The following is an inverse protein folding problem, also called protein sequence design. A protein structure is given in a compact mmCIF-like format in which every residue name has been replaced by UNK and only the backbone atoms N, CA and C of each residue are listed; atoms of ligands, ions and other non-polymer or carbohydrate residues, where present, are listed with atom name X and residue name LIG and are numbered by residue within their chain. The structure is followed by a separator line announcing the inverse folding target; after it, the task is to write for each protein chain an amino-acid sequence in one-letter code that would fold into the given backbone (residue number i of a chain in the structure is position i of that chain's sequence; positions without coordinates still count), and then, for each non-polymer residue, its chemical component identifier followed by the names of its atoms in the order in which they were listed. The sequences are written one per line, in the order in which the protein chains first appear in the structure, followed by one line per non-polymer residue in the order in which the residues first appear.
data_IF_072768420061
#
_entry.id   IF_072768420061
#
_cell.length_a   1.000
_cell.length_b   1.000
_cell.length_c   1.000
_cell.angle_alpha   90.00
_cell.angle_beta   90.00
_cell.angle_gamma   90.00
#
_symmetry.space_group_name_H-M   'P 1'
#
loop_
_entity.id
_entity.type
_entity.pdbx_description
1 polymer ?
#
# COMPACT_ATOMS: atom_id res chain seq x y z
N UNK A 1 42.20 1.30 42.46
CA UNK A 1 41.98 2.72 42.07
C UNK A 1 41.80 3.33 40.74
N UNK A 2 41.66 2.08 39.51
CA UNK A 2 41.17 2.49 38.53
C UNK A 2 40.06 3.24 38.08
N UNK A 3 39.19 2.99 39.08
CA UNK A 3 37.70 3.05 38.95
C UNK A 3 36.93 4.61 38.47
N UNK A 4 37.79 5.28 39.25
CA UNK A 4 36.92 6.78 39.21
C UNK A 4 37.15 7.72 37.79
N UNK A 5 38.33 7.08 37.77
CA UNK A 5 39.23 7.43 35.86
C UNK A 5 38.59 6.63 34.57
N UNK A 6 38.05 5.23 35.13
CA UNK A 6 37.84 4.67 34.19
C UNK A 6 35.87 5.34 33.51
N UNK A 7 35.34 5.56 34.74
CA UNK A 7 34.03 6.37 35.34
C UNK A 7 34.18 7.65 34.04
N UNK A 8 35.07 8.33 34.56
CA UNK A 8 35.29 9.47 34.03
C UNK A 8 35.47 9.64 32.24
N UNK A 9 36.59 8.56 32.20
CA UNK A 9 36.92 8.16 30.46
C UNK A 9 35.48 7.75 29.83
N UNK A 10 34.87 6.79 30.48
CA UNK A 10 33.48 5.99 29.67
C UNK A 10 32.86 7.39 29.41
N UNK A 11 32.51 8.50 30.49
CA UNK A 11 31.55 9.97 30.35
C UNK A 11 31.83 11.07 30.08
N UNK A 12 32.97 10.69 29.54
CA UNK A 12 33.99 11.90 28.28
C UNK A 12 33.29 11.53 27.19
N UNK A 13 33.62 10.36 26.99
CA UNK A 13 33.39 9.52 25.46
C UNK A 13 32.25 9.40 25.02
N UNK A 14 30.92 9.20 26.12
CA UNK A 14 29.93 9.33 25.61
C UNK A 14 28.67 10.66 25.62
N UNK A 15 29.50 11.46 26.35
CA UNK A 15 29.21 13.05 25.85
C UNK A 15 30.23 13.34 24.57
N UNK A 16 30.70 13.58 24.46
CA UNK A 16 31.55 13.20 23.27
C UNK A 16 31.03 13.22 21.78
N UNK A 17 30.36 12.01 21.73
CA UNK A 17 29.60 11.90 20.92
C UNK A 17 28.18 12.00 20.82
N UNK A 18 27.71 12.34 22.03
CA UNK A 18 25.77 12.97 22.34
C UNK A 18 26.30 14.29 21.80
N UNK A 19 27.61 15.24 21.94
CA UNK A 19 27.86 16.37 21.50
C UNK A 19 28.11 16.54 19.46
N UNK A 20 28.29 15.00 19.57
CA UNK A 20 28.42 15.48 17.19
C UNK A 20 27.08 14.92 17.10
N UNK A 21 26.46 14.20 17.93
CA UNK A 21 24.91 14.53 17.47
C UNK A 21 24.13 15.07 17.45
N UNK A 22 24.39 16.14 18.51
CA UNK A 22 23.72 17.32 18.59
C UNK A 22 24.50 18.31 17.45
N UNK A 23 25.59 18.21 17.24
CA UNK A 23 26.11 19.03 16.20
C UNK A 23 25.85 18.58 15.02
N UNK A 24 25.31 17.18 14.65
CA UNK A 24 24.92 16.63 13.03
C UNK A 24 23.23 17.29 13.12
N UNK A 25 22.96 17.11 14.56
CA UNK A 25 21.28 17.95 14.49
C UNK A 25 21.12 18.98 13.83
N UNK A 26 21.70 20.41 14.62
CA UNK A 26 21.86 21.63 14.20
C UNK A 26 22.55 22.00 12.68
N UNK A 27 23.64 21.28 12.23
CA UNK A 27 23.56 20.95 10.94
C UNK A 27 22.66 20.41 9.92
N UNK A 28 21.78 19.87 10.18
CA UNK A 28 20.75 19.16 9.16
C UNK A 28 19.28 20.17 9.82
N UNK A 29 19.12 21.05 10.53
CA UNK A 29 17.78 21.58 10.86
C UNK A 29 16.71 22.06 10.13
N UNK A 30 17.70 22.51 8.82
CA UNK A 30 17.29 23.01 7.71
C UNK A 30 17.08 22.24 6.46
N UNK A 31 17.33 20.93 6.72
CA UNK A 31 17.39 20.17 5.65
C UNK A 31 16.16 19.00 5.74
N UNK A 32 15.20 19.36 4.48
CA UNK A 32 13.69 18.47 4.51
C UNK A 32 14.29 16.64 4.60
N UNK A 33 13.12 16.44 5.70
CA UNK A 33 13.16 14.88 5.67
C UNK A 33 14.26 14.56 6.74
N UNK A 34 15.04 15.75 7.23
CA UNK A 34 15.82 15.40 8.44
C UNK A 34 14.97 14.98 9.58
N UNK A 35 15.32 13.82 10.28
CA UNK A 35 14.85 13.48 11.69
C UNK A 35 15.89 13.75 12.58
N UNK A 36 15.56 14.86 14.05
CA UNK A 36 16.27 14.53 14.76
C UNK A 36 16.44 13.50 15.43
N UNK A 37 17.70 13.34 16.05
CA UNK A 37 18.58 12.47 16.65
C UNK A 37 18.37 12.53 18.05
N UNK A 38 18.09 11.81 19.01
CA UNK A 38 18.19 11.53 20.42
C UNK A 38 19.26 10.71 21.30
N UNK A 39 19.87 10.75 21.69
CA UNK A 39 21.37 9.82 22.32
C UNK A 39 20.46 9.29 23.56
N UNK A 40 20.01 7.94 23.58
CA UNK A 40 20.39 7.12 25.29
C UNK A 40 21.11 6.68 25.33
N UNK A 41 21.40 7.42 26.62
CA UNK A 41 22.20 7.08 27.72
C UNK A 41 22.10 5.79 28.46
N UNK A 42 22.59 5.11 29.08
CA UNK A 42 22.47 3.90 29.88
C UNK A 42 23.68 3.47 30.84
N UNK A 43 23.37 3.34 32.44
CA UNK A 43 24.16 3.09 33.10
C UNK A 43 24.72 1.71 32.43
N UNK A 44 26.36 1.61 32.62
CA UNK A 44 27.11 0.78 32.42
C UNK A 44 26.77 -0.78 33.56
N UNK A 45 26.75 -2.52 33.08
CA UNK A 45 27.12 -3.14 33.96
C UNK A 45 27.93 -3.19 35.67
N UNK A 46 27.04 -3.29 36.86
CA UNK A 46 28.20 -3.02 37.16
C UNK A 46 29.40 -4.37 38.08
N UNK A 47 30.27 -4.02 38.45
CA UNK A 47 31.35 -5.04 38.44
C UNK A 47 31.08 -5.27 40.18
N UNK A 48 30.91 -6.80 40.55
CA UNK A 48 31.26 -7.02 41.65
C UNK A 48 32.53 -7.29 42.66
N UNK A 49 32.92 -6.45 43.54
CA UNK A 49 33.76 -6.77 44.49
C UNK A 49 33.35 -7.03 45.59
N UNK A 50 34.77 -6.98 46.78
CA UNK A 50 34.59 -8.14 47.75
C UNK A 50 34.20 -6.92 49.18
N UNK A 51 33.81 -5.31 48.30
CA UNK A 51 33.03 -4.69 48.92
C UNK A 51 31.43 -4.25 48.30
N UNK A 52 31.28 -5.11 47.56
CA UNK A 52 29.81 -5.13 46.89
C UNK A 52 30.09 -4.89 45.55
N UNK A 53 28.73 -4.15 44.98
CA UNK A 53 28.90 -3.65 43.09
C UNK A 53 28.98 -2.15 43.43
N UNK A 54 29.70 -2.62 42.59
CA UNK A 54 30.27 -1.04 42.01
C UNK A 54 29.94 -0.44 40.53
N UNK A 55 29.28 0.24 40.16
CA UNK A 55 28.95 1.04 38.89
C UNK A 55 29.85 1.51 38.26
N UNK A 56 30.37 1.24 37.05
CA UNK A 56 31.51 0.74 36.19
C UNK A 56 30.99 2.21 34.93
N UNK A 57 30.24 2.99 35.19
CA UNK A 57 30.08 4.20 34.27
C UNK A 57 29.17 4.10 33.76
N UNK A 58 28.73 4.91 32.52
CA UNK A 58 27.53 5.35 31.24
C UNK A 58 28.06 5.08 30.35
N UNK A 59 27.21 4.63 29.27
CA UNK A 59 27.64 4.02 27.68
C UNK A 59 26.21 4.21 26.92
N UNK A 60 26.60 4.72 25.66
CA UNK A 60 25.73 5.07 24.80
C UNK A 60 25.03 3.77 24.06
N UNK A 61 23.39 3.76 25.07
CA UNK A 61 22.94 2.44 24.34
C UNK A 61 22.00 2.64 22.89
N UNK A 62 22.03 3.28 22.68
CA UNK A 62 21.12 3.92 20.94
C UNK A 62 21.32 5.43 20.65
N UNK A 63 21.18 5.51 19.11
CA UNK A 63 20.33 6.45 18.46
C UNK A 63 19.39 6.27 18.19
N UNK A 64 17.97 6.76 18.70
CA UNK A 64 16.84 7.37 18.12
C UNK A 64 16.25 7.85 17.40
N UNK A 65 15.64 8.15 16.00
CA UNK A 65 15.15 9.27 15.38
C UNK A 65 14.00 9.79 15.89
N UNK A 66 13.83 11.02 16.37
CA UNK A 66 12.58 11.42 16.79
C UNK A 66 11.74 11.92 15.59
N UNK A 67 10.97 11.04 14.76
CA UNK A 67 9.57 11.34 14.26
C UNK A 67 8.70 11.31 14.53
N UNK A 68 7.64 11.94 14.15
CA UNK A 68 6.37 11.68 14.43
C UNK A 68 5.58 10.55 13.95
N UNK A 69 5.81 9.10 15.10
CA UNK A 69 5.13 7.91 14.55
C UNK A 69 3.56 7.60 14.10
N UNK A 70 3.25 8.56 15.02
CA UNK A 70 1.35 8.81 14.46
C UNK A 70 1.06 8.95 13.80
N UNK A 71 2.01 10.58 13.31
CA UNK A 71 1.69 11.16 11.83
C UNK A 71 2.23 9.59 10.61
N UNK A 72 3.11 9.31 10.71
CA UNK A 72 4.11 8.69 9.69
C UNK A 72 3.08 6.90 9.52
N UNK A 73 2.20 6.72 10.81
CA UNK A 73 0.80 5.45 10.76
C UNK A 73 0.23 5.98 9.99
N UNK A 74 -0.50 7.28 10.44
CA UNK A 74 -1.69 7.94 9.74
C UNK A 74 -1.37 8.28 8.30
N UNK A 75 0.08 8.31 7.51
CA UNK A 75 -0.03 8.53 6.48
C UNK A 75 -0.01 6.73 5.85
N UNK A 76 0.72 6.08 6.13
CA UNK A 76 0.80 4.79 6.07
C UNK A 76 -0.61 4.10 5.50
N UNK A 77 -1.40 4.05 7.04
CA UNK A 77 -2.80 3.95 6.92
C UNK A 77 -3.59 4.15 5.70
N UNK A 78 -3.50 5.85 5.78
CA UNK A 78 -4.42 6.33 4.46
C UNK A 78 -3.99 5.87 3.18
N UNK A 79 -2.28 6.17 2.94
CA UNK A 79 -2.37 5.86 1.70
C UNK A 79 -2.77 4.44 1.46
N UNK A 80 -2.89 3.11 2.24
CA UNK A 80 -3.32 2.13 2.00
C UNK A 80 -4.68 2.17 1.77
N UNK A 81 -5.46 3.04 1.73
CA UNK A 81 -6.98 2.88 2.44
C UNK A 81 -7.19 3.53 0.29
N UNK A 82 -6.19 4.39 -0.15
CA UNK A 82 -6.24 4.79 -1.10
C UNK A 82 -6.00 3.75 -2.06
N UNK A 83 -4.76 3.41 -1.90
CA UNK A 83 -4.62 2.36 -2.98
C UNK A 83 -5.66 1.22 -2.75
N UNK A 84 -6.16 0.69 -1.93
CA UNK A 84 -7.49 -0.36 -2.35
C UNK A 84 -8.34 0.30 -2.66
N UNK A 85 -9.07 1.84 -2.41
CA UNK A 85 -9.93 2.37 -3.20
C UNK A 85 -9.90 2.68 -5.07
N UNK A 86 -8.81 2.92 -5.08
CA UNK A 86 -8.00 2.83 -6.23
C UNK A 86 -7.80 1.57 -7.48
N UNK A 87 -8.13 0.78 -6.65
CA UNK A 87 -7.82 -0.68 -7.37
C UNK A 87 -9.31 -1.14 -7.75
N UNK A 88 -10.27 -1.09 -6.08
CA UNK A 88 -11.69 -1.02 -6.39
C UNK A 88 -12.59 -0.27 -7.85
N UNK A 89 -11.74 0.47 -7.84
CA UNK A 89 -12.31 1.79 -8.55
C UNK A 89 -11.70 1.48 -9.94
N UNK A 90 -10.84 1.04 -10.34
CA UNK A 90 -10.60 0.66 -11.76
C UNK A 90 -10.96 -0.40 -11.76
N UNK A 91 -11.09 -1.58 -10.93
CA UNK A 91 -11.91 -2.82 -11.58
C UNK A 91 -13.44 -2.57 -11.49
N UNK A 92 -13.97 -1.91 -11.04
CA UNK A 92 -15.39 -0.94 -11.18
C UNK A 92 -15.58 -0.47 -12.65
N UNK A 93 -14.85 0.15 -13.01
CA UNK A 93 -14.83 1.16 -14.31
C UNK A 93 -14.65 -0.03 -15.07
N UNK A 94 -13.48 -1.39 -15.07
CA UNK A 94 -14.13 -1.86 -16.20
C UNK A 94 -14.71 -2.59 -16.61
N UNK A 95 -15.40 -2.93 -15.30
CA UNK A 95 -16.89 -3.94 -15.30
C UNK A 95 -18.17 -2.77 -15.90
N UNK A 96 -18.06 -1.47 -15.39
CA UNK A 96 -18.83 -0.42 -16.00
C UNK A 96 -18.88 -0.56 -17.58
N UNK A 97 -17.64 -0.63 -17.99
CA UNK A 97 -17.34 -0.42 -19.46
C UNK A 97 -17.76 -1.20 -20.48
N UNK A 98 -17.86 -2.38 -19.79
CA UNK A 98 -18.00 -3.81 -20.49
C UNK A 98 -19.46 -3.71 -20.75
N UNK A 99 -20.08 -3.64 -19.82
CA UNK A 99 -21.36 -4.25 -19.40
C UNK A 99 -22.18 -3.18 -19.85
N UNK A 100 -21.94 -1.67 -20.05
CA UNK A 100 -22.72 -0.27 -20.20
C UNK A 100 -22.19 0.65 -21.85
N UNK A 101 -21.65 -0.27 -22.35
CA UNK A 101 -21.38 0.02 -23.99
C UNK A 101 -22.72 -0.27 -24.61
N UNK A 102 -23.21 1.09 -25.01
CA UNK A 102 -24.06 1.23 -25.74
C UNK A 102 -24.31 0.55 -27.21
N UNK A 103 -22.53 0.15 -27.90
CA UNK A 103 -22.60 -0.51 -28.93
C UNK A 103 -22.22 -1.68 -28.58
N UNK A 104 -21.52 -1.89 -28.28
CA UNK A 104 -21.06 -3.27 -27.91
C UNK A 104 -20.96 -4.42 -26.16
N UNK A 105 -22.51 -3.72 -25.95
CA UNK A 105 -23.07 -4.35 -24.52
C UNK A 105 -23.64 -5.33 -24.42
N UNK A 106 -23.92 -6.17 -23.25
CA UNK A 106 -25.08 -7.44 -23.34
C UNK A 106 -26.53 -6.62 -23.56
N UNK A 107 -27.13 -5.71 -23.43
CA UNK A 107 -28.23 -5.17 -23.78
C UNK A 107 -28.85 -5.35 -25.04
N UNK A 108 -27.76 -4.48 -26.01
CA UNK A 108 -28.46 -4.35 -27.00
C UNK A 108 -28.51 -5.62 -27.90
N UNK A 109 -27.40 -6.73 -27.65
CA UNK A 109 -27.21 -7.88 -28.01
C UNK A 109 -28.76 -8.97 -27.98
N UNK A 110 -29.22 -9.05 -26.58
CA UNK A 110 -30.41 -9.80 -26.06
C UNK A 110 -31.44 -8.66 -26.76
N UNK A 111 -31.44 -7.33 -27.03
CA UNK A 111 -32.62 -7.05 -27.69
C UNK A 111 -33.13 -7.46 -28.86
N UNK A 112 -31.41 -7.32 -29.79
CA UNK A 112 -31.70 -7.40 -31.32
C UNK A 112 -32.14 -9.28 -30.93
N UNK A 113 -31.94 -10.22 -30.34
CA UNK A 113 -31.90 -11.64 -30.52
C UNK A 113 -33.43 -12.20 -29.87
N UNK A 114 -33.88 -11.05 -29.13
CA UNK A 114 -35.72 -11.10 -29.05
C UNK A 114 -36.59 -10.33 -30.08
N UNK A 115 -35.70 -8.83 -30.67
CA UNK A 115 -36.12 -8.50 -31.97
C UNK A 115 -36.41 -9.48 -33.21
N UNK A 116 -35.39 -10.49 -33.28
CA UNK A 116 -35.31 -11.16 -34.23
C UNK A 116 -36.24 -12.47 -33.71
N UNK A 117 -36.31 -13.14 -32.87
CA UNK A 117 -37.32 -13.77 -32.24
C UNK A 117 -38.50 -13.81 -32.73
N UNK A 118 -39.10 -12.60 -32.34
CA UNK A 118 -40.89 -12.16 -32.58
C UNK A 118 -40.42 -11.88 -34.01
N UNK A 119 -39.86 -11.49 -34.76
CA UNK A 119 -39.94 -11.57 -36.82
C UNK A 119 -40.49 -12.85 -36.61
N UNK A 120 -39.45 -13.92 -36.07
CA UNK A 120 -39.49 -15.07 -37.05
C UNK A 120 -41.07 -15.48 -36.14
N UNK A 121 -41.03 -14.72 -34.98
CA UNK A 121 -43.16 -15.68 -34.36
C UNK A 121 -44.12 -14.80 -35.33
N UNK A 122 -44.02 -13.86 -35.85
CA UNK A 122 -44.78 -13.21 -36.92
C UNK A 122 -45.19 -13.99 -38.39
N UNK A 123 -43.76 -14.40 -38.37
CA UNK A 123 -43.38 -15.25 -39.97
C UNK A 123 -42.98 -16.60 -39.99
N UNK A 124 -43.23 -17.99 -39.47
CA UNK A 124 -42.30 -18.98 -39.30
C UNK A 124 -41.85 -19.08 -40.43
N UNK A 125 -42.39 -19.27 -41.70
CA UNK A 125 -41.87 -19.54 -42.98
C UNK A 125 -40.75 -18.92 -43.84
N UNK A 126 -40.70 -17.50 -43.03
CA UNK A 126 -39.90 -16.34 -43.70
C UNK A 126 -38.55 -17.31 -43.71
N UNK A 127 -37.68 -17.50 -44.58
CA UNK A 127 -36.25 -18.46 -44.84
C UNK A 127 -35.50 -17.20 -44.41
N UNK A 128 -35.83 -15.39 -44.53
CA UNK A 128 -34.49 -14.50 -44.14
C UNK A 128 -35.04 -14.69 -42.36
N UNK A 129 -35.54 -14.29 -42.07
CA UNK A 129 -35.86 -14.22 -40.51
C UNK A 129 -35.59 -15.43 -39.69
N UNK A 130 -35.58 -16.39 -40.68
CA UNK A 130 -35.00 -17.75 -40.05
C UNK A 130 -33.27 -17.34 -39.77
N UNK A 131 -32.77 -16.92 -40.47
CA UNK A 131 -31.07 -16.57 -40.97
C UNK A 131 -31.08 -15.30 -40.18
N UNK A 132 -31.66 -14.15 -39.93
CA UNK A 132 -31.44 -13.39 -38.87
C UNK A 132 -31.68 -13.66 -37.61
N UNK A 133 -32.62 -14.47 -37.25
CA UNK A 133 -32.76 -14.83 -36.08
C UNK A 133 -31.00 -16.28 -35.43
N UNK A 134 -30.40 -16.80 -36.38
CA UNK A 134 -29.45 -17.61 -36.12
C UNK A 134 -28.32 -16.95 -35.98
N UNK A 135 -28.02 -15.39 -36.74
CA UNK A 135 -27.15 -14.94 -36.90
C UNK A 135 -26.93 -13.96 -35.67
N UNK A 136 -28.42 -13.74 -35.31
CA UNK A 136 -28.60 -12.60 -33.64
C UNK A 136 -27.86 -13.97 -32.94
N UNK A 137 -28.25 -14.59 -33.07
CA UNK A 137 -28.34 -15.75 -31.61
C UNK A 137 -26.16 -16.44 -31.46
N UNK A 138 -25.74 -16.10 -32.79
CA UNK A 138 -24.74 -16.30 -32.52
C UNK A 138 -23.34 -15.08 -32.09
N UNK A 139 -24.13 -13.47 -32.58
CA UNK A 139 -23.71 -13.01 -32.36
C UNK A 139 -23.86 -12.62 -30.42
N UNK A 140 -24.92 -12.90 -29.69
CA UNK A 140 -25.22 -13.17 -28.76
C UNK A 140 -24.29 -14.14 -27.74
N UNK A 141 -24.21 -15.13 -28.49
CA UNK A 141 -23.25 -16.20 -27.84
C UNK A 141 -21.55 -15.67 -27.80
N UNK A 142 -21.31 -14.94 -28.93
CA UNK A 142 -19.58 -14.87 -29.10
C UNK A 142 -19.69 -13.51 -28.32
N UNK A 143 -20.32 -12.52 -27.68
CA UNK A 143 -20.39 -11.85 -27.29
C UNK A 143 -20.59 -11.76 -25.70
N UNK A 144 -21.44 -12.93 -25.19
CA UNK A 144 -21.02 -13.79 -23.52
C UNK A 144 -19.73 -13.99 -23.91
N UNK A 145 -19.03 -15.04 -24.37
CA UNK A 145 -17.71 -15.58 -24.58
C UNK A 145 -16.63 -14.67 -24.57
N UNK A 146 -16.99 -12.98 -24.81
CA UNK A 146 -16.17 -12.15 -25.15
C UNK A 146 -16.03 -11.19 -23.63
N UNK A 147 -17.03 -11.29 -23.13
CA UNK A 147 -17.24 -10.86 -21.91
C UNK A 147 -16.74 -11.88 -20.60
N UNK A 148 -17.08 -13.19 -21.05
CA UNK A 148 -15.79 -14.41 -20.12
C UNK A 148 -14.55 -14.62 -19.80
N UNK A 149 -14.51 -14.31 -21.50
CA UNK A 149 -12.75 -13.85 -20.96
C UNK A 149 -12.26 -12.45 -20.54
N UNK A 150 -13.06 -11.74 -20.67
CA UNK A 150 -12.53 -10.41 -19.93
C UNK A 150 -12.42 -10.36 -18.49
N UNK A 151 -13.38 -11.51 -17.78
CA UNK A 151 -13.82 -10.87 -16.58
C UNK A 151 -12.53 -12.55 -16.16
N UNK A 152 -11.93 -13.58 -17.28
CA UNK A 152 -10.85 -14.16 -16.70
C UNK A 152 -9.49 -13.83 -16.47
N UNK A 153 -9.65 -12.70 -17.58
CA UNK A 153 -8.02 -12.05 -17.59
C UNK A 153 -7.93 -10.86 -16.67
N UNK A 154 -8.97 -10.46 -15.80
CA UNK A 154 -9.24 -9.65 -14.74
C UNK A 154 -8.94 -10.00 -13.37
#
# INVERSE_FOLDING_TARGET
MASILNIGVSALKTYQQALNSTGHNIANVNTPGYSRQVINLSSRDPELTPAGWLGTGVELHGINRQYDDFTAKRVRDGRSTVGELDAFYSNAQRLDSILADPAVGLSPALNDFFNAMQELADDPASIPSRQLLLAESRSLVERMHDLDQQFADS
#
